data_IF_531695230365
#
_entry.id   IF_531695230365
#
_cell.length_a   1.000
_cell.length_b   1.000
_cell.length_c   1.000
_cell.angle_alpha   90.00
_cell.angle_beta   90.00
_cell.angle_gamma   90.00
#
_symmetry.space_group_name_H-M   'P 1'
#
loop_
_entity.id
_entity.type
_entity.pdbx_description
1 polymer ?
#
# COMPACT_ATOMS: atom_id res chain seq x y z
N UNK A 1 5.23 9.13 -0.22
CA UNK A 1 5.47 8.88 -1.59
C UNK A 1 4.23 8.86 -2.10
N UNK A 2 3.33 7.96 -1.47
CA UNK A 2 1.85 7.98 -2.27
C UNK A 2 1.31 9.16 -3.34
N UNK A 3 1.44 10.45 -2.22
CA UNK A 3 0.39 11.39 -2.58
C UNK A 3 0.61 12.26 -3.90
N UNK A 4 2.19 12.10 -3.88
CA UNK A 4 2.77 12.84 -5.23
C UNK A 4 2.82 11.76 -6.60
N UNK A 5 2.65 10.20 -5.86
CA UNK A 5 2.57 9.75 -7.53
C UNK A 5 1.11 9.76 -8.11
N UNK A 6 -0.25 10.27 -7.04
CA UNK A 6 -1.22 9.90 -7.51
C UNK A 6 -1.41 11.15 -8.60
N UNK A 7 -0.69 12.44 -8.28
CA UNK A 7 -0.64 13.66 -9.34
C UNK A 7 0.06 13.57 -10.62
N UNK A 8 1.34 12.81 -9.94
CA UNK A 8 2.01 12.43 -11.70
C UNK A 8 2.07 11.71 -12.34
N UNK A 9 1.79 10.15 -11.88
CA UNK A 9 1.70 8.83 -12.70
C UNK A 9 0.62 9.11 -13.51
N UNK A 10 -0.72 9.60 -13.49
CA UNK A 10 -1.29 10.04 -14.49
C UNK A 10 -1.11 10.42 -15.96
N UNK A 11 -0.27 11.82 -15.42
CA UNK A 11 0.30 12.81 -16.57
C UNK A 11 1.57 11.97 -17.07
N UNK A 12 2.15 11.36 -16.02
CA UNK A 12 3.32 10.87 -16.91
C UNK A 12 2.78 9.13 -17.71
N UNK A 13 1.64 8.97 -17.85
CA UNK A 13 0.84 8.01 -18.39
C UNK A 13 0.43 8.31 -19.90
N UNK A 14 -0.02 9.23 -19.36
CA UNK A 14 -0.52 10.81 -21.05
C UNK A 14 0.77 10.78 -22.05
N UNK A 15 1.84 10.78 -21.45
CA UNK A 15 2.82 11.37 -22.32
C UNK A 15 3.55 9.81 -22.34
N UNK A 16 3.46 8.77 -22.12
CA UNK A 16 3.87 7.88 -22.41
C UNK A 16 5.46 7.45 -21.28
N UNK A 17 5.65 8.37 -20.56
CA UNK A 17 6.73 8.36 -19.66
C UNK A 17 6.45 7.60 -18.83
N UNK A 18 7.35 6.29 -18.63
CA UNK A 18 7.82 5.02 -17.57
C UNK A 18 7.58 5.81 -16.17
N UNK A 19 7.05 5.65 -15.27
CA UNK A 19 7.28 6.04 -13.73
C UNK A 19 7.25 4.72 -13.01
N UNK A 20 8.69 4.31 -12.18
CA UNK A 20 8.69 4.01 -11.56
C UNK A 20 8.85 4.18 -9.96
N UNK A 21 7.67 3.72 -9.31
CA UNK A 21 7.07 4.38 -7.92
C UNK A 21 7.90 3.34 -6.81
N UNK A 22 9.17 3.56 -6.39
CA UNK A 22 9.85 2.73 -5.25
C UNK A 22 9.42 3.58 -3.70
N UNK A 23 8.13 4.33 -3.47
CA UNK A 23 8.23 4.78 -2.01
C UNK A 23 6.66 4.58 -2.26
N UNK A 24 5.78 4.69 -3.19
CA UNK A 24 4.40 4.42 -3.48
C UNK A 24 4.05 2.87 -3.20
N UNK A 25 3.09 3.09 -1.82
CA UNK A 25 2.61 2.05 -1.12
C UNK A 25 1.16 2.15 -1.60
N UNK A 26 0.24 2.84 -1.63
CA UNK A 26 -0.88 2.94 -2.11
C UNK A 26 -1.45 1.70 -3.00
N UNK A 27 -2.34 0.85 -2.71
CA UNK A 27 -3.19 0.09 -3.61
C UNK A 27 -4.46 0.72 -4.75
N UNK A 28 -4.99 1.65 -4.17
CA UNK A 28 -5.54 2.51 -5.25
C UNK A 28 -4.61 2.93 -6.33
N UNK A 29 -3.28 3.22 -6.41
CA UNK A 29 -2.53 3.50 -7.61
C UNK A 29 -2.41 2.90 -8.76
N UNK A 30 -2.49 1.37 -8.32
CA UNK A 30 -2.41 -0.11 -9.20
C UNK A 30 -3.63 -0.30 -9.48
N UNK A 31 -4.64 0.16 -8.72
CA UNK A 31 -6.22 0.23 -9.34
C UNK A 31 -6.77 0.96 -10.55
N UNK A 32 -5.94 2.49 -10.72
CA UNK A 32 -6.12 2.55 -11.61
C UNK A 32 -5.56 2.44 -13.19
N UNK A 33 -4.84 1.18 -13.15
CA UNK A 33 -4.19 0.48 -14.34
C UNK A 33 -3.38 1.41 -15.41
N UNK A 34 -2.78 2.33 -14.65
CA UNK A 34 -2.23 3.18 -15.87
C UNK A 34 -0.72 2.13 -16.42
N UNK A 35 -0.48 1.94 -17.81
CA UNK A 35 0.10 0.78 -18.44
C UNK A 35 1.48 1.51 -18.00
N UNK A 36 2.23 2.85 -17.77
CA UNK A 36 3.12 3.30 -17.80
C UNK A 36 3.79 3.53 -15.91
N UNK A 37 3.12 2.79 -15.08
CA UNK A 37 2.84 2.90 -13.75
C UNK A 37 3.15 1.51 -13.25
N UNK A 38 4.52 1.60 -12.69
CA UNK A 38 5.09 0.22 -11.85
C UNK A 38 5.40 0.92 -10.56
N UNK A 39 4.72 -0.19 -9.65
CA UNK A 39 4.88 -0.07 -8.31
C UNK A 39 5.93 -1.13 -7.72
N UNK A 40 7.06 -0.57 -7.06
CA UNK A 40 7.99 -1.44 -6.66
C UNK A 40 8.45 -1.92 -5.48
N UNK A 41 7.42 -1.19 -4.31
CA UNK A 41 7.13 -0.94 -3.23
C UNK A 41 6.25 -2.58 -2.93
N UNK A 42 6.43 -2.93 -1.63
CA UNK A 42 5.76 -3.77 -0.84
C UNK A 42 3.87 -3.43 -1.02
N UNK A 43 3.08 -4.10 -1.03
CA UNK A 43 1.57 -3.41 -1.10
C UNK A 43 1.03 -3.85 0.42
N UNK A 44 0.12 -3.29 0.85
CA UNK A 44 -0.65 -3.03 1.94
C UNK A 44 -0.59 -4.87 2.34
N UNK A 45 -1.34 -5.08 1.53
CA UNK A 45 -2.02 -6.37 1.93
C UNK A 45 -0.93 -7.79 1.86
N UNK A 46 0.43 -7.76 1.28
CA UNK A 46 1.43 -8.44 1.43
C UNK A 46 1.84 -8.45 2.84
N UNK A 47 2.38 -6.80 3.23
CA UNK A 47 3.22 -6.31 4.45
C UNK A 47 2.15 -6.86 5.67
N UNK A 48 0.79 -6.38 5.65
CA UNK A 48 0.15 -6.48 7.01
C UNK A 48 0.12 -8.64 6.95
N UNK A 49 -0.64 -9.08 5.69
CA UNK A 49 -0.67 -10.52 5.79
C UNK A 49 0.46 -11.04 6.46
N UNK A 50 1.67 -10.73 5.86
CA UNK A 50 2.93 -11.49 7.13
C UNK A 50 3.19 -10.75 8.50
N UNK A 51 2.73 -9.96 9.14
CA UNK A 51 2.41 -9.43 10.40
C UNK A 51 1.76 -9.85 10.81
N UNK A 52 0.32 -10.55 10.27
CA UNK A 52 -0.38 -10.98 10.94
C UNK A 52 0.33 -13.00 11.23
N UNK A 53 0.73 -13.02 10.41
CA UNK A 53 1.46 -14.67 10.06
C UNK A 53 2.62 -14.72 11.85
N UNK A 54 3.57 -14.05 11.47
CA UNK A 54 4.50 -13.59 12.66
C UNK A 54 3.60 -13.79 14.01
N UNK A 55 2.85 -12.63 14.00
CA UNK A 55 1.54 -12.60 15.51
C UNK A 55 1.33 -14.11 15.61
N UNK A 56 0.85 -14.47 14.45
CA UNK A 56 0.52 -15.94 15.10
C UNK A 56 1.67 -17.13 15.79
N UNK A 57 2.67 -16.80 14.72
CA UNK A 57 3.49 -17.68 14.94
C UNK A 57 3.93 -17.36 16.60
N UNK A 58 3.99 -16.18 16.69
CA UNK A 58 3.98 -15.89 18.41
C UNK A 58 2.92 -16.31 19.67
N UNK A 59 1.92 -16.78 19.12
CA UNK A 59 0.73 -16.95 20.12
C UNK A 59 0.29 -15.73 20.99
N UNK A 60 0.39 -14.71 19.77
CA UNK A 60 -0.58 -13.03 20.39
C UNK A 60 -1.64 -13.36 20.23
N UNK A 61 -2.31 -12.91 21.50
CA UNK A 61 -4.19 -13.18 21.67
C UNK A 61 -4.51 -11.77 21.83
N UNK A 62 -4.13 -10.64 21.94
CA UNK A 62 -4.18 -9.45 22.23
C UNK A 62 -3.34 -8.09 21.53
N UNK A 63 -3.89 -7.49 21.28
CA UNK A 63 -3.25 -6.41 20.33
C UNK A 63 -4.24 -5.09 19.85
N UNK A 64 -3.63 -4.12 20.23
CA UNK A 64 -3.67 -2.75 19.86
C UNK A 64 -3.38 -1.78 18.69
N UNK A 65 -4.48 -1.33 17.85
CA UNK A 65 -3.76 -0.94 16.44
C UNK A 65 -4.00 0.80 16.53
N UNK A 66 -2.91 1.43 16.73
CA UNK A 66 -3.07 2.35 16.28
C UNK A 66 -2.32 3.11 14.84
N UNK A 67 -3.22 3.91 14.48
CA UNK A 67 -2.75 4.38 13.26
C UNK A 67 -3.22 6.02 12.95
N UNK A 68 -2.52 7.02 11.80
CA UNK A 68 -2.80 8.22 11.07
C UNK A 68 -4.30 7.57 10.70
N UNK A 69 -5.29 8.75 11.11
CA UNK A 69 -6.25 9.00 9.98
C UNK A 69 -6.12 9.47 8.56
N UNK A 70 -4.99 9.17 8.20
CA UNK A 70 -4.65 9.27 6.67
C UNK A 70 -4.56 8.28 5.51
N UNK A 71 -4.61 8.39 4.36
CA UNK A 71 -4.87 7.45 3.25
C UNK A 71 -3.99 6.19 3.68
N UNK A 72 -2.90 6.38 4.41
CA UNK A 72 -2.20 5.30 4.26
C UNK A 72 -2.28 4.41 5.84
N UNK A 73 -2.71 4.90 6.60
CA UNK A 73 -2.84 4.37 7.91
C UNK A 73 -4.71 3.62 7.59
N UNK A 74 -5.16 4.25 7.22
CA UNK A 74 -6.49 3.72 7.04
C UNK A 74 -6.24 2.48 5.81
N UNK A 75 -5.35 2.50 4.58
CA UNK A 75 -4.95 1.45 3.94
C UNK A 75 -4.07 0.39 4.66
N UNK A 76 -3.59 0.82 5.44
CA UNK A 76 -2.91 -0.14 6.32
C UNK A 76 -3.74 -1.18 7.55
N UNK A 77 -4.61 -0.10 8.17
CA UNK A 77 -5.35 -0.88 9.15
C UNK A 77 -6.42 -1.87 8.26
N UNK A 78 -7.41 -1.29 7.30
CA UNK A 78 -8.14 -2.08 6.93
C UNK A 78 -7.46 -3.81 5.96
N UNK A 79 -5.93 -3.73 5.93
CA UNK A 79 -5.29 -4.70 5.14
C UNK A 79 -5.15 -5.61 6.79
N UNK A 80 -4.74 -5.11 7.31
CA UNK A 80 -4.43 -5.51 8.95
C UNK A 80 -5.96 -6.73 9.23
N UNK A 81 -6.97 -5.71 9.61
CA UNK A 81 -8.46 -6.14 10.10
C UNK A 81 -8.81 -7.05 9.01
N UNK A 82 -8.59 -7.08 7.55
CA UNK A 82 -8.97 -8.36 6.86
C UNK A 82 -7.78 -9.32 7.36
N UNK A 83 -6.82 -9.51 7.57
CA UNK A 83 -5.65 -10.38 7.67
C UNK A 83 -6.02 -11.46 9.25
N UNK A 84 -6.41 -10.77 10.08
CA UNK A 84 -6.59 -10.95 11.25
C UNK A 84 -7.70 -12.05 11.69
#
# INVERSE_FOLDING_TARGET
GSGANFASAPLANRFGYTLLAPTALSRKLIDMRLPFFFSLLQQPDKMMGALVDMLVAQNVKTLTIVYMDDLFGLENFAALNNAL
#
